data_IF_569790188985
#
_entry.id   IF_569790188985
#
_cell.length_a   1.000
_cell.length_b   1.000
_cell.length_c   1.000
_cell.angle_alpha   90.00
_cell.angle_beta   90.00
_cell.angle_gamma   90.00
#
_symmetry.space_group_name_H-M   'P 1'
#
loop_
_entity.id
_entity.type
_entity.pdbx_description
1 polymer ?
#
# COMPACT_ATOMS: atom_id res chain seq x y z
N UNK A 1 11.69 -5.02 -16.48
CA UNK A 1 10.58 -4.69 -15.95
C UNK A 1 10.97 -3.98 -14.43
N UNK A 2 10.21 -2.90 -14.24
CA UNK A 2 10.52 -2.54 -13.10
C UNK A 2 9.98 -2.79 -11.67
N UNK A 3 10.50 -3.15 -11.10
CA UNK A 3 10.08 -4.13 -9.55
C UNK A 3 9.61 -3.02 -8.79
N UNK A 4 10.45 -1.83 -8.60
CA UNK A 4 10.63 -0.85 -7.26
C UNK A 4 9.11 -0.23 -7.14
N UNK A 5 8.41 -0.76 -5.98
CA UNK A 5 6.62 -0.58 -5.96
C UNK A 5 6.89 -0.38 -4.42
N UNK A 6 5.90 0.56 -3.98
CA UNK A 6 5.08 1.23 -3.15
C UNK A 6 3.84 0.58 -2.76
N UNK A 7 4.24 -0.48 -2.03
CA UNK A 7 2.77 -0.93 -1.45
C UNK A 7 2.06 -0.36 -0.20
N UNK A 8 0.45 -0.02 -0.54
CA UNK A 8 -0.25 0.53 0.47
C UNK A 8 -1.42 -0.59 0.68
N UNK A 9 -1.03 -1.29 2.28
CA UNK A 9 -1.83 -2.13 3.09
C UNK A 9 -3.12 -1.45 3.50
N UNK A 10 -4.24 -1.43 2.81
CA UNK A 10 -5.40 -0.94 3.73
C UNK A 10 -6.78 -2.53 3.78
N UNK A 11 -7.27 -1.64 5.03
CA UNK A 11 -8.40 -2.87 5.58
C UNK A 11 -9.50 -2.61 4.52
N UNK A 12 -9.97 -3.68 3.77
CA UNK A 12 -11.41 -3.88 3.15
C UNK A 12 -12.42 -3.50 3.62
N UNK A 13 -13.03 -2.98 5.24
CA UNK A 13 -13.29 -2.86 5.90
C UNK A 13 -13.18 -1.21 6.10
N UNK A 14 -12.13 -0.64 5.93
CA UNK A 14 -12.47 0.70 5.57
C UNK A 14 -13.09 1.69 5.11
N UNK A 15 -14.41 2.69 5.30
CA UNK A 15 -15.23 3.32 4.89
C UNK A 15 -14.80 4.85 3.77
N UNK A 16 -13.22 4.84 4.49
CA UNK A 16 -12.19 5.66 3.30
C UNK A 16 -10.95 4.97 3.18
N UNK A 17 -10.80 4.05 2.27
CA UNK A 17 -8.97 3.08 2.28
C UNK A 17 -7.78 4.78 2.11
N UNK A 18 -8.11 5.45 2.00
CA UNK A 18 -6.80 6.51 1.82
C UNK A 18 -6.58 7.06 3.48
N UNK A 19 -7.61 7.11 3.84
CA UNK A 19 -7.30 7.80 5.35
C UNK A 19 -6.80 6.80 6.40
N UNK A 20 -7.19 5.16 6.01
CA UNK A 20 -6.57 4.18 7.71
C UNK A 20 -5.35 3.20 6.67
N UNK A 21 -3.96 4.05 5.79
CA UNK A 21 -3.72 2.68 5.70
C UNK A 21 -2.85 2.23 7.01
N UNK A 22 -2.82 0.91 7.01
CA UNK A 22 -2.48 0.08 8.24
C UNK A 22 -0.88 0.11 7.96
N UNK A 23 -0.30 -0.20 6.82
CA UNK A 23 1.17 -0.17 6.32
C UNK A 23 1.36 0.08 5.36
N UNK A 24 2.91 0.54 5.18
CA UNK A 24 3.18 0.85 3.76
C UNK A 24 4.78 0.08 3.68
N UNK A 25 4.78 -0.71 2.72
CA UNK A 25 6.18 -1.30 2.10
C UNK A 25 6.68 -1.01 1.04
N UNK A 26 7.93 -1.02 0.90
CA UNK A 26 8.86 -0.72 -0.59
C UNK A 26 9.15 -2.61 -0.72
N UNK A 27 8.75 -2.47 -2.00
CA UNK A 27 9.18 -3.64 -2.36
C UNK A 27 10.14 -3.59 -3.52
N UNK A 28 10.95 -4.35 -4.10
CA UNK A 28 12.41 -3.80 -4.88
C UNK A 28 13.48 -2.99 -4.51
N UNK A 29 14.25 -2.63 -5.23
CA UNK A 29 15.24 -2.05 -5.03
C UNK A 29 15.58 -0.54 -6.07
N UNK A 30 16.24 0.68 -5.40
CA UNK A 30 15.98 1.58 -6.23
C UNK A 30 16.50 1.52 -7.63
N UNK A 31 18.20 0.68 -7.38
CA UNK A 31 18.61 0.44 -8.24
C UNK A 31 18.28 -0.21 -9.70
N UNK A 32 17.31 -0.38 -9.55
CA UNK A 32 16.27 -1.21 -11.03
C UNK A 32 15.43 -0.47 -10.77
N UNK A 33 14.68 0.88 -10.31
CA UNK A 33 13.86 1.61 -10.76
C UNK A 33 13.98 2.58 -12.15
N UNK A 34 12.69 2.21 -12.76
CA UNK A 34 12.51 3.35 -13.59
C UNK A 34 12.45 4.83 -13.26
N UNK A 35 12.55 5.71 -14.23
CA UNK A 35 12.24 7.31 -13.65
C UNK A 35 10.90 7.41 -13.09
N UNK A 36 9.76 6.59 -13.48
CA UNK A 36 8.70 7.02 -12.92
C UNK A 36 8.36 6.39 -11.24
N UNK A 37 9.17 5.71 -11.01
CA UNK A 37 9.00 4.72 -9.56
C UNK A 37 9.63 5.83 -8.37
N UNK A 38 8.68 4.90 -7.37
CA UNK A 38 8.20 3.86 -6.70
C UNK A 38 7.09 3.67 -7.64
N UNK A 39 6.60 2.77 -7.64
CA UNK A 39 5.59 2.56 -8.46
C UNK A 39 4.03 1.98 -7.29
N UNK A 40 3.10 2.95 -7.27
CA UNK A 40 2.22 2.56 -6.45
C UNK A 40 0.59 1.43 -6.59
N UNK A 41 1.22 0.68 -5.06
CA UNK A 41 0.34 -0.23 -5.39
C UNK A 41 -0.47 -0.10 -4.06
N UNK A 42 -1.85 -0.66 -4.12
CA UNK A 42 -2.98 -0.92 -3.09
C UNK A 42 -3.40 -2.18 -2.54
N UNK A 43 -2.80 -2.65 -1.58
CA UNK A 43 -3.38 -4.07 -1.07
C UNK A 43 -4.42 -4.02 0.20
N UNK A 44 -5.60 -4.78 -0.77
CA UNK A 44 -6.34 -4.70 0.40
C UNK A 44 -6.29 -5.81 1.60
N UNK A 45 -6.41 -6.08 2.39
CA UNK A 45 -6.25 -7.13 3.47
C UNK A 45 -7.66 -7.24 3.82
N UNK A 46 -8.47 -8.51 4.10
CA UNK A 46 -9.65 -8.84 4.30
C UNK A 46 -10.04 -8.34 5.89
N UNK A 47 -8.85 -7.92 7.04
CA UNK A 47 -9.06 -7.71 8.16
C UNK A 47 -9.81 -6.33 8.53
N UNK A 48 -10.32 -6.40 9.66
CA UNK A 48 -11.35 -5.27 10.13
C UNK A 48 -10.06 -3.85 10.63
N UNK A 49 -10.59 -3.05 10.14
CA UNK A 49 -9.78 -1.70 10.72
C UNK A 49 -9.53 -1.62 11.89
N UNK A 50 -8.81 -1.21 12.82
CA UNK A 50 -9.57 -1.01 14.47
C UNK A 50 -9.74 0.38 14.41
N UNK A 51 -9.22 1.47 13.71
CA UNK A 51 -9.77 2.46 13.62
C UNK A 51 -11.17 2.67 12.84
N UNK A 52 -11.63 2.11 12.57
CA UNK A 52 -13.25 2.47 11.57
C UNK A 52 -14.47 1.80 12.56
N UNK A 53 -13.97 0.98 13.35
CA UNK A 53 -15.26 0.08 14.33
C UNK A 53 -14.79 1.03 16.07
N UNK A 54 -14.34 2.29 15.75
CA UNK A 54 -14.71 2.98 17.07
C UNK A 54 -16.07 3.41 17.21
#
# INVERSE_FOLDING_TARGET
MCDFTKNYYIYASCTDPGTHFCKTSIDGTREKACSKGPHERYIVLPESCPLCCG
#
